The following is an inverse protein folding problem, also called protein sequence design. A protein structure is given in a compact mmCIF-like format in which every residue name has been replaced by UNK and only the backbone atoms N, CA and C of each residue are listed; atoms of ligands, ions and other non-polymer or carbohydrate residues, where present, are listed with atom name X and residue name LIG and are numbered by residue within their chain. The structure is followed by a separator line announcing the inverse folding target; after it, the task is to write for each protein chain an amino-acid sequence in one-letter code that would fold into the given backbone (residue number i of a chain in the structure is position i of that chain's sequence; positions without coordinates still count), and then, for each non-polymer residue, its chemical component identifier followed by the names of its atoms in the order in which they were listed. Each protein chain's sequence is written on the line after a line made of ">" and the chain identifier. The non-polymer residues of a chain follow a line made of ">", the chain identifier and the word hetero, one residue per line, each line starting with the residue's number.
data_IF_776905138938
#
_entry.id   IF_776905138938
#
_cell.length_a   1.000
_cell.length_b   1.000
_cell.length_c   1.000
_cell.angle_alpha   90.00
_cell.angle_beta   90.00
_cell.angle_gamma   90.00
#
_symmetry.space_group_name_H-M   'P 1'
#
loop_
_entity.id
_entity.type
_entity.pdbx_description
1 polymer ?
#
# COMPACT_ATOMS: atom_id res chain seq x y z
N UNK A 1 15.97 -13.08 14.77
CA UNK A 1 16.12 -12.82 15.12
C UNK A 1 14.88 -13.11 15.81
N UNK A 2 15.63 -13.06 15.61
CA UNK A 2 15.02 -12.67 15.42
C UNK A 2 14.12 -12.20 15.97
N UNK A 3 13.41 -12.10 16.31
CA UNK A 3 12.67 -11.53 16.28
C UNK A 3 12.36 -11.62 16.08
N UNK A 4 12.02 -11.32 15.89
CA UNK A 4 11.68 -10.94 15.81
C UNK A 4 11.12 -11.42 14.40
N UNK A 5 10.76 -12.10 14.61
CA UNK A 5 9.92 -12.55 13.31
C UNK A 5 8.66 -11.56 12.55
N UNK A 6 7.93 -11.19 13.70
CA UNK A 6 7.51 -9.86 13.18
C UNK A 6 7.80 -8.67 12.51
N UNK A 7 8.96 -8.53 12.96
CA UNK A 7 9.54 -7.70 12.37
C UNK A 7 10.12 -7.81 11.01
N UNK A 8 10.46 -9.18 10.75
CA UNK A 8 10.71 -9.38 9.50
C UNK A 8 9.27 -10.01 8.62
N UNK A 9 8.57 -9.93 8.79
CA UNK A 9 7.06 -9.99 7.59
C UNK A 9 7.72 -9.41 6.29
N UNK A 10 7.13 -9.99 5.11
CA UNK A 10 7.54 -8.85 4.20
C UNK A 10 6.08 -8.45 3.68
N UNK A 11 6.29 -6.66 3.73
CA UNK A 11 5.16 -6.60 3.07
C UNK A 11 5.82 -4.96 2.14
N UNK A 12 4.79 -5.08 1.49
CA UNK A 12 4.80 -3.74 0.13
C UNK A 12 4.30 -2.79 0.51
N UNK A 13 4.62 -1.28 0.66
CA UNK A 13 4.45 -0.30 0.60
C UNK A 13 4.54 0.41 -0.88
N UNK A 14 3.52 0.81 -0.98
CA UNK A 14 3.22 1.84 -2.04
C UNK A 14 2.91 3.19 -1.83
N UNK A 15 3.85 3.78 -2.26
CA UNK A 15 3.62 5.28 -2.00
C UNK A 15 3.34 6.02 -3.79
N UNK A 16 1.69 6.03 -3.67
CA UNK A 16 1.09 6.64 -5.02
C UNK A 16 1.20 8.15 -4.83
N UNK A 17 2.32 8.96 -4.11
CA UNK A 17 2.48 10.28 -4.58
C UNK A 17 3.37 10.66 -6.35
N UNK A 18 2.66 11.08 -6.71
CA UNK A 18 3.73 11.04 -8.20
C UNK A 18 4.68 12.09 -7.95
N UNK A 19 4.85 12.61 -7.04
CA UNK A 19 6.07 13.53 -6.59
C UNK A 19 7.50 12.77 -6.11
N UNK A 20 7.00 11.90 -5.83
CA UNK A 20 7.89 10.43 -5.10
C UNK A 20 9.09 10.03 -5.59
N UNK A 21 9.84 10.11 -6.50
CA UNK A 21 10.61 9.25 -6.89
C UNK A 21 11.92 8.74 -6.52
N UNK A 22 12.01 8.58 -5.35
CA UNK A 22 12.67 7.87 -4.71
C UNK A 22 12.49 6.30 -3.82
N UNK A 23 13.38 5.67 -3.77
CA UNK A 23 13.06 4.25 -3.69
C UNK A 23 14.21 3.95 -2.76
N UNK A 24 14.12 4.38 -1.22
CA UNK A 24 14.59 3.91 -0.08
C UNK A 24 14.00 2.68 0.00
N UNK A 25 15.38 1.53 0.24
CA UNK A 25 15.10 0.31 0.89
C UNK A 25 14.86 0.07 2.02
N UNK A 26 13.73 -0.67 2.23
CA UNK A 26 13.72 -1.03 3.31
C UNK A 26 14.51 -2.29 3.86
N UNK A 27 14.19 -2.32 5.23
CA UNK A 27 15.08 -3.71 5.68
C UNK A 27 14.24 -4.65 5.50
N UNK A 28 12.87 -4.57 6.14
CA UNK A 28 11.71 -5.76 6.26
C UNK A 28 10.77 -5.41 5.12
N UNK A 29 10.69 -5.00 3.98
CA UNK A 29 10.09 -4.39 3.55
C UNK A 29 10.18 -3.75 2.53
N UNK A 30 9.67 -3.73 0.84
CA UNK A 30 10.10 -2.87 0.21
C UNK A 30 9.10 -1.55 -0.17
N UNK A 31 9.54 -0.52 -0.05
CA UNK A 31 9.18 0.65 -0.75
C UNK A 31 9.23 1.31 -2.07
N UNK A 32 7.81 1.10 -2.67
CA UNK A 32 7.96 1.66 -3.94
C UNK A 32 7.24 3.12 -4.10
N UNK A 33 7.60 3.57 -4.76
CA UNK A 33 6.97 5.23 -5.42
C UNK A 33 6.59 5.34 -6.77
N UNK A 34 5.47 5.96 -7.02
CA UNK A 34 4.93 5.81 -8.27
C UNK A 34 3.61 5.36 -8.10
N UNK A 35 3.10 5.40 -9.25
CA UNK A 35 1.56 4.89 -9.53
C UNK A 35 1.36 3.69 -10.43
N UNK A 36 1.55 2.24 -9.88
CA UNK A 36 1.77 1.56 -11.08
C UNK A 36 0.43 1.31 -11.87
N UNK A 37 0.46 0.89 -12.92
CA UNK A 37 -0.48 1.01 -13.91
C UNK A 37 -0.73 -0.60 -14.28
N UNK A 38 0.12 -1.37 -13.84
CA UNK A 38 0.00 -2.76 -14.17
C UNK A 38 0.11 -3.75 -13.32
N UNK A 39 -0.50 -5.23 -13.48
CA UNK A 39 0.05 -5.63 -12.26
C UNK A 39 1.32 -6.52 -12.47
N UNK A 40 2.14 -6.20 -13.79
CA UNK A 40 2.95 -6.63 -13.66
C UNK A 40 3.87 -5.87 -12.74
N UNK A 41 3.65 -4.81 -12.98
CA UNK A 41 4.93 -3.41 -12.15
C UNK A 41 4.52 -3.79 -10.42
N UNK A 42 3.17 -4.23 -10.01
CA UNK A 42 3.59 -4.71 -8.88
C UNK A 42 3.95 -5.79 -8.29
N UNK A 43 4.14 -7.42 -9.38
CA UNK A 43 4.94 -8.28 -9.28
C UNK A 43 5.98 -7.92 -8.96
N UNK A 44 6.79 -7.57 -10.03
CA UNK A 44 7.99 -7.12 -9.95
C UNK A 44 8.62 -6.36 -8.79
N UNK A 45 7.82 -5.60 -7.75
CA UNK A 45 8.28 -5.26 -6.63
C UNK A 45 8.05 -6.32 -5.49
N UNK A 46 7.41 -7.34 -6.01
CA UNK A 46 7.17 -8.23 -4.87
C UNK A 46 6.18 -8.52 -4.21
N UNK A 47 5.11 -8.26 -4.98
CA UNK A 47 4.07 -8.51 -3.80
C UNK A 47 3.40 -10.20 -3.83
N UNK A 48 3.90 -10.38 -5.09
CA UNK A 48 3.70 -11.87 -5.15
C UNK A 48 4.41 -12.59 -3.67
N UNK A 49 5.24 -12.07 -3.11
CA UNK A 49 5.83 -12.49 -2.07
C UNK A 49 5.49 -11.90 -0.34
N UNK A 50 4.96 -10.75 -0.93
CA UNK A 50 4.14 -9.65 -0.15
C UNK A 50 2.91 -10.50 1.34
N UNK A 51 3.18 -10.31 2.47
CA UNK A 51 2.37 -10.48 3.39
C UNK A 51 0.59 -9.67 4.02
N UNK A 52 1.54 -8.41 3.34
CA UNK A 52 0.50 -7.22 3.82
C UNK A 52 1.23 -6.29 2.67
N UNK A 53 0.37 -5.12 2.41
CA UNK A 53 -0.03 -4.47 1.37
C UNK A 53 -0.39 -3.04 2.26
N UNK A 54 1.01 -2.04 1.82
CA UNK A 54 0.81 -0.77 2.67
C UNK A 54 0.45 0.36 1.50
N UNK A 55 -0.72 1.01 1.30
CA UNK A 55 -0.45 2.50 0.33
C UNK A 55 -1.23 3.17 1.18
N UNK A 56 -0.02 4.40 0.66
CA UNK A 56 -0.12 5.91 0.74
C UNK A 56 -0.37 6.72 -0.26
N UNK A 57 -1.34 7.60 -0.23
CA UNK A 57 -1.93 8.80 -1.12
C UNK A 57 -2.26 9.61 -0.81
N UNK A 58 -1.81 10.53 -1.80
CA UNK A 58 -2.66 12.27 -1.84
C UNK A 58 -4.03 11.52 -2.84
N UNK A 59 -4.15 10.99 -4.04
CA UNK A 59 -5.14 10.84 -4.95
C UNK A 59 -5.91 10.10 -4.42
N UNK A 60 -7.05 9.65 -4.03
CA UNK A 60 -8.15 8.75 -3.49
C UNK A 60 -8.26 7.87 -5.07
N UNK A 61 -8.42 8.69 -6.57
CA UNK A 61 -8.54 8.07 -7.15
C UNK A 61 -7.43 7.07 -7.49
N UNK A 62 -6.44 7.69 -7.57
CA UNK A 62 -5.23 6.39 -7.77
C UNK A 62 -4.58 5.63 -6.82
N UNK A 63 -5.37 5.89 -5.45
CA UNK A 63 -5.34 4.89 -4.71
C UNK A 63 -6.49 3.79 -4.80
N UNK A 64 -7.48 4.40 -5.25
CA UNK A 64 -8.21 3.12 -5.98
C UNK A 64 -8.16 2.02 -7.04
N UNK A 65 -7.37 2.52 -8.07
CA UNK A 65 -7.35 2.29 -8.86
C UNK A 65 -5.36 0.96 -8.76
N UNK A 66 -5.00 1.64 -7.54
CA UNK A 66 -3.83 0.65 -7.15
C UNK A 66 -4.32 -0.13 -6.19
N UNK A 67 -5.71 -0.22 -5.35
CA UNK A 67 -6.13 -1.05 -4.50
C UNK A 67 -6.74 -2.22 -5.39
N UNK A 68 -7.64 -1.99 -6.35
CA UNK A 68 -7.95 -2.83 -7.58
C UNK A 68 -6.57 -3.18 -8.39
N UNK A 69 -5.39 -3.15 -8.83
CA UNK A 69 -4.58 -4.07 -9.22
C UNK A 69 -4.34 -4.62 -8.11
N UNK A 70 -3.97 -4.48 -6.73
CA UNK A 70 -3.54 -5.68 -5.89
C UNK A 70 -4.60 -6.30 -5.76
N UNK A 71 -5.73 -6.28 -5.88
CA UNK A 71 -6.80 -7.19 -5.52
C UNK A 71 -6.64 -8.12 -6.95
N UNK A 72 -6.26 -8.04 -7.83
CA UNK A 72 -6.21 -8.86 -8.67
C UNK A 72 -5.36 -9.51 -9.02
N UNK A 73 -4.01 -9.55 -8.37
CA UNK A 73 -3.10 -10.51 -7.98
C UNK A 73 -2.72 -10.61 -6.90
N UNK A 74 -3.80 -10.37 -5.79
CA UNK A 74 -3.53 -11.16 -4.34
C UNK A 74 -5.11 -10.83 -3.76
N UNK A 75 -6.71 -11.34 -3.90
CA UNK A 75 -7.96 -11.09 -3.48
C UNK A 75 -7.49 -11.02 -1.81
N UNK A 76 -6.76 -11.77 -1.61
CA UNK A 76 -6.74 -11.79 0.12
C UNK A 76 -5.61 -11.52 1.03
N UNK A 77 -4.92 -10.35 0.30
CA UNK A 77 -3.75 -9.89 1.14
C UNK A 77 -4.32 -9.22 2.15
N UNK A 78 -3.86 -8.96 3.18
CA UNK A 78 -4.00 -7.23 3.88
C UNK A 78 -3.92 -6.20 3.41
N UNK A 79 -4.19 -5.44 3.14
CA UNK A 79 -4.23 -4.05 2.46
C UNK A 79 -4.76 -3.23 3.42
N UNK A 80 -4.03 -2.15 3.89
CA UNK A 80 -3.63 -1.09 5.08
C UNK A 80 -3.51 0.27 4.36
N UNK A 81 -3.91 0.63 4.16
CA UNK A 81 -4.08 2.21 3.30
C UNK A 81 -4.37 3.51 4.53
N UNK A 82 -3.17 3.76 4.45
CA UNK A 82 -2.72 5.65 4.62
C UNK A 82 -3.43 6.62 4.40
N UNK A 83 -4.48 7.07 4.38
CA UNK A 83 -5.31 8.29 3.60
C UNK A 83 -4.96 9.95 4.75
N UNK A 84 -5.18 10.59 3.74
CA UNK A 84 -4.26 11.92 4.23
C UNK A 84 -6.15 12.90 5.39
N UNK A 85 -7.08 12.13 5.17
CA UNK A 85 -7.97 11.97 5.98
C UNK A 85 -9.18 11.51 6.19
N UNK A 86 -9.84 11.71 6.88
CA UNK A 86 -11.40 10.34 6.54
C UNK A 86 -12.36 10.06 5.69
N UNK A 87 -12.16 11.35 4.78
CA UNK A 87 -13.71 11.29 3.93
C UNK A 87 -13.11 10.10 2.85
N UNK A 88 -11.90 9.44 2.17
CA UNK A 88 -12.56 8.41 1.48
C UNK A 88 -11.87 7.03 2.01
N UNK A 89 -12.64 6.84 3.29
CA UNK A 89 -12.78 5.47 3.80
C UNK A 89 -13.73 4.71 3.89
N UNK A 90 -14.92 4.93 3.63
CA UNK A 90 -16.33 4.30 3.20
C UNK A 90 -15.70 3.99 1.39
N UNK A 91 -15.41 4.88 0.89
CA UNK A 91 -15.04 4.53 -0.64
C UNK A 91 -13.97 3.24 -0.29
N UNK A 92 -12.52 3.77 0.17
CA UNK A 92 -11.94 2.52 0.12
C UNK A 92 -12.04 1.12 0.77
N UNK A 93 -12.81 1.20 1.73
CA UNK A 93 -13.57 -0.10 2.24
C UNK A 93 -14.13 -0.96 0.98
N UNK A 94 -14.87 -0.12 0.67
CA UNK A 94 -15.80 -0.78 -0.59
C UNK A 94 -15.00 -1.47 -1.75
N UNK A 95 -13.98 -0.71 -1.99
CA UNK A 95 -13.14 -0.86 -3.09
C UNK A 95 -11.77 -2.19 -2.32
N UNK A 96 -12.20 -2.60 -1.41
CA UNK A 96 -11.25 -4.12 -1.07
C UNK A 96 -10.32 -3.55 0.13
N UNK A 97 -10.28 -2.21 0.93
CA UNK A 97 -9.42 -2.37 1.60
C UNK A 97 -9.79 -2.96 3.26
N UNK A 98 -8.70 -3.61 3.41
CA UNK A 98 -8.57 -4.46 4.99
C UNK A 98 -8.68 -3.06 6.44
N UNK A 99 -7.85 -2.47 6.35
CA UNK A 99 -8.15 -0.93 6.76
C UNK A 99 -7.87 0.31 6.36
N UNK A 100 -8.50 1.17 6.93
CA UNK A 100 -8.16 2.45 6.30
C UNK A 100 -7.85 3.58 7.25
N UNK A 101 -6.46 4.16 7.49
CA UNK A 101 -5.97 4.77 8.90
C UNK A 101 -5.83 6.11 8.27
N UNK A 102 -6.81 7.17 8.65
CA UNK A 102 -6.63 8.54 8.19
C UNK A 102 -5.42 9.16 9.53
N UNK A 103 -4.92 10.28 8.16
CA UNK A 103 -3.90 10.73 9.51
C UNK A 103 -4.10 12.04 9.81
N UNK A 104 -4.17 11.91 11.11
CA UNK A 104 -5.10 13.08 12.46
C UNK A 104 -3.99 14.16 12.50
N UNK A 105 -4.55 15.36 12.07
CA UNK A 105 -3.48 16.59 12.58
C UNK A 105 -3.96 16.65 13.99
N UNK A 106 -2.40 16.76 14.42
CA UNK A 106 -2.66 17.71 16.06
C UNK A 106 -2.88 18.95 15.95
N UNK A 107 -4.07 19.70 16.28
CA UNK A 107 -4.97 20.83 16.08
C UNK A 107 -3.78 21.56 17.15
#
# INVERSE_FOLDING_TARGET
>A
GEFLDAEQIPFLALDVNPQQTHAPSGRHGRVVFGNPDRPEVLKAAGLDRARAVVIAFLDVHAAERVLNLVRQVRPDIPVIIRAPDDSAIPRLKRAGATEVIPEVLEG
#
